data_IF_209179554582
#
_entry.id   IF_209179554582
#
_cell.length_a   1.000
_cell.length_b   1.000
_cell.length_c   1.000
_cell.angle_alpha   90.00
_cell.angle_beta   90.00
_cell.angle_gamma   90.00
#
_symmetry.space_group_name_H-M   'P 1'
#
loop_
_entity.id
_entity.type
_entity.pdbx_description
1 polymer ?
#
# COMPACT_ATOMS: atom_id res chain seq x y z
N UNK A 1 -29.23 5.34 -8.30
CA UNK A 1 -28.27 3.91 -8.04
C UNK A 1 -28.20 3.93 -6.60
N UNK A 2 -29.01 3.13 -5.77
CA UNK A 2 -29.23 3.30 -3.88
C UNK A 2 -28.54 2.10 -3.58
N UNK A 3 -27.73 1.58 -4.33
CA UNK A 3 -26.79 0.62 -3.34
C UNK A 3 -25.49 0.03 -4.03
N UNK A 4 -25.75 -0.42 -5.26
CA UNK A 4 -24.89 -0.74 -6.03
C UNK A 4 -23.64 -0.15 -6.81
N UNK A 5 -23.87 1.48 -6.76
CA UNK A 5 -23.69 2.19 -7.71
C UNK A 5 -21.73 2.38 -7.54
N UNK A 6 -21.04 1.82 -7.30
CA UNK A 6 -19.42 1.80 -6.83
C UNK A 6 -19.20 0.90 -7.70
N UNK A 7 -19.68 -0.31 -7.52
CA UNK A 7 -19.83 -1.85 -8.56
C UNK A 7 -20.19 -1.48 -10.07
N UNK A 8 -21.35 -0.55 -9.99
CA UNK A 8 -21.61 -0.05 -11.80
C UNK A 8 -20.46 0.36 -12.21
N UNK A 9 -20.65 1.79 -11.75
CA UNK A 9 -19.20 2.61 -11.60
C UNK A 9 -17.76 2.04 -12.58
N UNK A 10 -16.97 1.13 -11.39
CA UNK A 10 -16.18 0.44 -11.93
C UNK A 10 -16.14 -0.67 -13.03
N UNK A 11 -17.06 -1.24 -12.97
CA UNK A 11 -17.94 -1.81 -14.34
C UNK A 11 -17.38 -1.35 -15.50
N UNK A 12 -18.14 -0.10 -15.29
CA UNK A 12 -18.45 0.81 -16.68
C UNK A 12 -16.89 1.32 -16.82
N UNK A 13 -15.91 1.68 -15.87
CA UNK A 13 -14.52 1.84 -16.15
C UNK A 13 -14.26 0.80 -17.10
N UNK A 14 -13.96 -0.29 -16.05
CA UNK A 14 -13.40 -1.24 -16.75
C UNK A 14 -13.26 -1.64 -18.31
N UNK A 15 -14.88 -1.36 -18.48
CA UNK A 15 -15.77 -1.34 -19.93
C UNK A 15 -15.03 -0.31 -21.07
N UNK A 16 -15.02 1.15 -20.57
CA UNK A 16 -14.15 2.17 -21.25
C UNK A 16 -13.06 2.18 -21.51
N UNK A 17 -12.05 1.62 -20.45
CA UNK A 17 -10.71 2.07 -20.73
C UNK A 17 -9.84 0.56 -20.82
N UNK A 18 -10.48 -1.02 -20.61
CA UNK A 18 -9.82 -2.08 -20.98
C UNK A 18 -10.66 -2.69 -21.95
N UNK A 19 -11.67 -3.18 -21.92
CA UNK A 19 -12.46 -3.82 -22.96
C UNK A 19 -12.83 -2.97 -24.03
N UNK A 20 -12.56 -1.90 -24.57
CA UNK A 20 -13.22 -0.82 -25.31
C UNK A 20 -11.90 -0.66 -26.20
N UNK A 21 -10.85 -0.74 -25.94
CA UNK A 21 -9.42 0.10 -26.13
C UNK A 21 -8.56 -1.49 -26.63
N UNK A 22 -8.94 -2.99 -26.03
CA UNK A 22 -8.21 -3.90 -26.78
C UNK A 22 -9.10 -4.75 -27.61
N UNK A 23 -8.35 -5.27 -28.22
CA UNK A 23 -8.89 -6.88 -29.04
C UNK A 23 -8.01 -8.06 -28.25
N UNK A 24 -9.09 -8.39 -27.44
CA UNK A 24 -8.77 -10.12 -27.22
C UNK A 24 -9.28 -11.18 -28.19
N UNK A 25 -7.96 -11.74 -28.44
CA UNK A 25 -8.46 -12.89 -29.18
C UNK A 25 -8.54 -14.08 -28.46
N UNK A 26 -9.38 -14.17 -27.12
CA UNK A 26 -9.76 -15.75 -26.53
C UNK A 26 -10.15 -14.76 -25.32
N UNK A 27 -11.33 -15.69 -24.46
CA UNK A 27 -11.85 -15.09 -23.17
C UNK A 27 -10.69 -15.36 -21.91
N UNK A 28 -9.54 -16.29 -22.30
CA UNK A 28 -8.35 -16.28 -21.13
C UNK A 28 -7.46 -14.77 -21.61
N UNK A 29 -6.77 -14.74 -22.91
CA UNK A 29 -6.71 -13.43 -22.81
C UNK A 29 -7.48 -12.38 -22.47
N UNK A 30 -8.85 -12.22 -22.49
CA UNK A 30 -9.42 -11.04 -22.03
C UNK A 30 -8.87 -11.03 -20.57
N UNK A 31 -9.49 -12.41 -19.58
CA UNK A 31 -9.02 -12.30 -18.11
C UNK A 31 -7.74 -12.21 -17.57
N UNK A 32 -6.60 -12.23 -18.26
CA UNK A 32 -5.88 -12.15 -18.40
C UNK A 32 -5.31 -10.31 -18.01
N UNK A 33 -5.91 -9.63 -19.42
CA UNK A 33 -5.75 -8.31 -19.37
C UNK A 33 -6.83 -7.44 -18.37
N UNK A 34 -7.83 -7.89 -18.00
CA UNK A 34 -8.68 -7.55 -16.76
C UNK A 34 -7.81 -7.73 -15.56
N UNK A 35 -7.11 -8.67 -15.61
CA UNK A 35 -6.87 -8.61 -14.04
C UNK A 35 -4.95 -7.68 -13.52
N UNK A 36 -4.53 -7.65 -15.07
CA UNK A 36 -3.44 -6.65 -15.52
C UNK A 36 -4.30 -5.60 -15.04
N UNK A 37 -5.53 -4.97 -15.67
CA UNK A 37 -5.50 -3.45 -15.52
C UNK A 37 -6.28 -3.37 -13.97
N UNK A 38 -6.98 -4.22 -13.47
CA UNK A 38 -7.27 -3.96 -12.09
C UNK A 38 -6.20 -3.95 -11.39
N UNK A 39 -5.22 -4.44 -11.49
CA UNK A 39 -3.58 -4.34 -11.11
C UNK A 39 -3.33 -2.68 -10.67
N UNK A 40 -3.06 -2.22 -12.01
CA UNK A 40 -2.80 -1.07 -12.77
C UNK A 40 -3.48 0.25 -12.16
N UNK A 41 -4.97 -0.43 -12.24
CA UNK A 41 -5.82 0.72 -11.15
C UNK A 41 -5.65 0.89 -9.72
N UNK A 42 -5.09 -0.54 -9.16
CA UNK A 42 -5.34 -0.64 -7.51
C UNK A 42 -3.96 0.11 -7.26
N UNK A 43 -2.88 -0.23 -7.66
CA UNK A 43 -1.29 -0.10 -7.42
C UNK A 43 -0.64 1.16 -8.52
N UNK A 44 -1.21 1.53 -9.35
CA UNK A 44 -0.55 2.37 -9.97
C UNK A 44 -1.16 3.65 -10.35
N UNK A 45 -2.40 4.14 -10.29
CA UNK A 45 -3.23 4.99 -10.19
C UNK A 45 -3.75 6.01 -9.27
N UNK A 46 -3.23 6.98 -9.52
CA UNK A 46 -3.67 8.29 -8.06
C UNK A 46 -5.25 8.56 -8.36
N UNK A 47 -5.74 8.38 -7.40
CA UNK A 47 -7.13 9.24 -7.74
C UNK A 47 -7.99 10.18 -7.46
N UNK A 48 -8.27 11.27 -7.32
CA UNK A 48 -8.62 12.90 -6.96
C UNK A 48 -9.85 12.52 -5.59
N UNK A 49 -10.77 11.37 -5.67
CA UNK A 49 -11.77 11.13 -5.06
C UNK A 49 -11.47 10.75 -3.34
N UNK A 50 -9.83 10.46 -3.47
CA UNK A 50 -8.84 9.46 -1.96
C UNK A 50 -8.14 10.46 -2.49
N UNK A 51 -7.54 12.23 -2.78
CA UNK A 51 -6.74 12.86 -2.12
C UNK A 51 -5.79 12.66 -3.23
N UNK A 52 -5.53 12.07 -3.96
CA UNK A 52 -4.38 11.37 -5.03
C UNK A 52 -4.06 10.23 -4.71
N UNK A 53 -4.50 9.66 -3.90
CA UNK A 53 -3.78 8.15 -3.36
C UNK A 53 -4.02 7.19 -4.25
N UNK A 54 -3.74 6.19 -4.10
CA UNK A 54 -4.29 4.95 -5.25
C UNK A 54 -5.13 3.75 -4.66
N UNK A 55 -5.91 3.57 -4.71
CA UNK A 55 -7.23 2.38 -4.52
C UNK A 55 -6.51 1.58 -3.40
N UNK A 56 -5.44 0.84 -3.65
CA UNK A 56 -4.84 0.17 -2.40
C UNK A 56 -4.19 0.80 -1.42
N UNK A 57 -3.85 2.15 -1.75
CA UNK A 57 -3.00 3.17 -0.47
C UNK A 57 -4.12 3.19 0.45
N UNK A 58 -5.30 3.46 -0.12
CA UNK A 58 -6.89 3.68 0.89
C UNK A 58 -6.80 2.38 1.72
N UNK A 59 -7.44 1.44 0.95
CA UNK A 59 -7.63 0.04 1.29
C UNK A 59 -7.02 -0.91 2.46
N UNK A 60 -5.41 -0.51 1.80
CA UNK A 60 -5.07 -1.15 2.91
C UNK A 60 -4.06 -0.15 4.32
N UNK A 61 -4.52 0.96 4.21
CA UNK A 61 -4.74 2.04 5.83
C UNK A 61 -3.34 2.75 6.03
N UNK A 62 -2.71 2.42 4.51
CA UNK A 62 -1.29 3.39 4.09
C UNK A 62 -2.17 4.98 4.65
N UNK A 63 -2.67 5.57 4.11
CA UNK A 63 -3.31 6.83 4.52
C UNK A 63 -4.29 6.92 5.96
N UNK A 64 -3.16 7.49 6.91
CA UNK A 64 -3.36 7.83 8.42
C UNK A 64 -2.76 7.00 9.41
N UNK A 65 -2.22 5.73 8.89
CA UNK A 65 -1.38 4.43 9.69
C UNK A 65 -0.09 5.17 9.95
N UNK A 66 0.61 6.33 9.21
CA UNK A 66 2.13 6.71 9.46
C UNK A 66 1.84 7.39 10.83
N UNK A 67 0.58 8.35 10.66
CA UNK A 67 0.66 8.89 12.48
C UNK A 67 0.48 7.78 13.75
N UNK A 68 -0.74 7.26 13.51
CA UNK A 68 -0.52 6.26 14.14
C UNK A 68 0.48 5.48 14.73
N UNK A 69 1.42 5.08 13.90
CA UNK A 69 2.56 4.15 13.41
C UNK A 69 4.19 4.97 14.34
N UNK A 70 3.93 6.36 14.26
CA UNK A 70 4.90 7.15 15.06
C UNK A 70 4.46 7.65 16.50
N UNK A 71 2.98 7.30 16.50
CA UNK A 71 2.72 7.67 17.82
C UNK A 71 3.02 6.15 18.51
N UNK A 72 2.24 5.22 18.39
CA UNK A 72 2.92 3.85 18.50
C UNK A 72 4.19 3.68 18.99
N UNK A 73 5.39 3.75 18.58
CA UNK A 73 6.87 4.03 18.18
C UNK A 73 7.42 4.64 19.11
N UNK A 74 6.46 6.15 19.48
CA UNK A 74 7.21 7.16 19.86
C UNK A 74 7.64 7.00 21.49
N UNK A 75 7.08 6.25 22.19
CA UNK A 75 7.71 4.82 23.37
C UNK A 75 9.07 4.36 23.63
N UNK A 76 9.16 3.75 22.21
CA UNK A 76 10.34 2.87 22.07
C UNK A 76 11.59 3.89 21.87
N UNK A 77 12.65 2.89 21.76
CA UNK A 77 14.38 3.81 21.58
C UNK A 77 14.12 4.10 19.93
N UNK A 78 13.73 4.43 19.62
CA UNK A 78 13.45 4.55 18.10
C UNK A 78 13.68 5.92 17.67
N UNK A 79 14.61 6.36 16.64
CA UNK A 79 14.73 7.72 15.74
C UNK A 79 14.39 8.17 14.50
N UNK A 80 13.18 8.25 14.47
CA UNK A 80 12.48 8.97 12.84
C UNK A 80 13.30 10.12 12.22
N UNK A 81 14.11 10.62 12.72
CA UNK A 81 15.08 11.53 12.43
C UNK A 81 16.26 11.33 11.39
N UNK A 82 16.64 9.68 11.53
CA UNK A 82 17.53 9.26 10.68
C UNK A 82 16.68 8.54 9.36
N UNK A 83 15.55 8.95 9.32
CA UNK A 83 14.86 8.49 8.08
C UNK A 83 14.33 6.75 8.71
N UNK A 84 13.11 6.71 7.89
CA UNK A 84 12.40 4.95 8.30
C UNK A 84 11.44 4.90 7.54
N UNK A 85 11.37 3.48 7.42
CA UNK A 85 9.89 2.97 6.40
C UNK A 85 8.97 2.27 7.13
N UNK A 86 7.80 2.08 6.31
CA UNK A 86 6.51 1.61 6.88
C UNK A 86 6.08 0.97 6.05
N UNK A 87 5.56 -0.03 5.89
CA UNK A 87 4.92 -0.66 4.97
C UNK A 87 3.69 -1.40 5.56
N UNK A 88 2.74 -1.22 4.64
CA UNK A 88 1.50 -2.54 4.98
C UNK A 88 1.76 -3.60 4.29
N UNK A 89 1.90 -4.62 4.85
CA UNK A 89 1.67 -6.00 4.09
C UNK A 89 0.48 -6.99 4.60
N UNK A 90 -0.68 -6.88 3.59
CA UNK A 90 -1.84 -7.46 3.83
C UNK A 90 -2.48 -6.83 4.90
N UNK A 91 -2.72 -7.21 6.28
CA UNK A 91 -2.99 -6.86 6.91
C UNK A 91 -1.92 -6.55 8.65
N UNK A 92 -0.57 -6.88 8.07
CA UNK A 92 0.19 -6.34 9.01
C UNK A 92 1.23 -5.30 8.96
N UNK A 93 1.08 -4.38 9.68
CA UNK A 93 2.07 -3.04 10.03
C UNK A 93 4.00 -3.66 9.52
N UNK A 94 4.78 -3.55 8.25
CA UNK A 94 6.02 -3.48 8.75
C UNK A 94 6.52 -2.33 8.72
N UNK A 95 7.63 -2.19 10.45
CA UNK A 95 8.20 -0.79 10.29
C UNK A 95 9.36 -1.00 10.61
N UNK A 96 10.54 -0.31 9.66
CA UNK A 96 12.22 -0.42 9.66
C UNK A 96 12.68 1.05 9.80
N UNK A 97 13.11 0.95 11.41
CA UNK A 97 13.26 2.71 12.15
C UNK A 97 14.83 2.35 12.39
N UNK A 98 15.35 3.34 12.57
CA UNK A 98 16.78 3.48 13.35
C UNK A 98 16.68 3.36 14.76
N UNK A 99 17.50 2.98 15.64
CA UNK A 99 17.75 3.16 16.99
C UNK A 99 19.17 3.87 17.23
N UNK A 100 19.19 3.52 18.69
CA UNK A 100 20.25 4.15 19.06
C UNK A 100 21.58 2.74 18.99
N UNK A 101 21.21 1.36 18.74
CA UNK A 101 21.79 0.48 18.66
C UNK A 101 22.26 -0.07 17.41
N UNK A 102 21.20 0.48 15.91
CA UNK A 102 21.26 -0.05 14.79
C UNK A 102 19.69 0.43 14.54
N UNK A 103 19.49 -1.05 13.08
CA UNK A 103 18.45 -1.03 12.30
C UNK A 103 17.50 -1.86 13.00
N UNK A 104 15.94 -1.46 13.23
CA UNK A 104 14.67 -2.15 13.83
C UNK A 104 13.94 -2.74 13.26
N UNK A 105 13.41 -3.99 12.71
CA UNK A 105 12.53 -4.27 12.28
C UNK A 105 11.58 -4.65 12.86
N UNK A 106 10.16 -4.11 13.13
CA UNK A 106 9.23 -4.24 13.41
C UNK A 106 7.93 -4.77 12.88
N UNK A 107 7.05 -6.05 13.37
CA UNK A 107 5.64 -5.88 13.07
C UNK A 107 4.66 -6.10 14.00
N UNK A 108 3.68 -5.00 13.44
CA UNK A 108 2.54 -4.49 14.21
C UNK A 108 2.67 -4.14 15.65
N UNK A 109 3.95 -3.57 15.79
CA UNK A 109 4.99 -2.72 16.86
C UNK A 109 5.21 -3.32 17.43
N UNK A 110 6.03 -4.83 17.05
CA UNK A 110 6.48 -5.79 17.86
C UNK A 110 8.13 -5.75 17.38
N UNK A 111 9.22 -6.03 17.84
CA UNK A 111 10.50 -5.96 17.41
C UNK A 111 10.13 -7.59 16.85
N UNK A 112 10.80 -7.43 15.73
CA UNK A 112 10.80 -8.63 15.07
C UNK A 112 12.51 -9.18 14.93
N UNK A 113 13.40 -7.94 14.79
CA UNK A 113 14.97 -8.47 14.34
C UNK A 113 15.55 -6.57 14.83
N UNK A 114 16.95 -6.84 15.70
CA UNK A 114 17.35 -5.76 15.43
C UNK A 114 18.69 -6.24 15.03
N UNK A 115 19.44 -5.21 14.27
CA UNK A 115 20.84 -5.37 13.21
C UNK A 115 21.35 -4.29 13.81
N UNK A 116 22.63 -4.56 14.53
CA UNK A 116 23.49 -3.78 14.51
C UNK A 116 24.07 -2.93 13.81
N UNK A 117 24.52 -1.18 14.00
CA UNK A 117 25.24 -0.75 12.89
C UNK A 117 26.89 -0.59 13.21
N UNK A 118 27.04 -1.79 12.16
CA UNK A 118 28.53 -2.38 12.14
C UNK A 118 28.86 -1.02 12.13
N UNK A 119 29.04 0.06 11.28
CA UNK A 119 29.44 1.48 10.63
C UNK A 119 30.01 2.02 12.01
N UNK A 120 29.91 2.30 13.19
CA UNK A 120 29.85 3.15 13.75
C UNK A 120 31.60 2.76 14.93
N UNK A 121 32.05 1.52 14.55
CA UNK A 121 33.60 0.79 14.98
C UNK A 121 34.80 1.95 14.25
#
# INVERSE_FOLDING_TARGET
PQTQGKVERLIQTIKRECLSRVRFKSYSEAALGIADYIRGYNFGRPHQGIKGFRPADRFYGVVGERSRIEAELAGKEVDFSKGYCILKVQDHCVSVVSSSEGIVVLVDGKLLQEVADERLH
#
